data_IF_405112750545
#
_entry.id   IF_405112750545
#
_cell.length_a   1.000
_cell.length_b   1.000
_cell.length_c   1.000
_cell.angle_alpha   90.00
_cell.angle_beta   90.00
_cell.angle_gamma   90.00
#
_symmetry.space_group_name_H-M   'P 1'
#
loop_
_entity.id
_entity.type
_entity.pdbx_description
1 polymer ?
#
# COMPACT_ATOMS: atom_id res chain seq x y z
N UNK A 1 42.87 17.87 5.34
CA UNK A 1 42.59 17.14 6.09
C UNK A 1 41.11 16.78 5.48
N UNK A 2 40.94 16.17 4.44
CA UNK A 2 39.46 15.62 4.11
C UNK A 2 38.44 14.41 4.56
N UNK A 3 37.55 14.65 5.33
CA UNK A 3 37.03 14.08 6.33
C UNK A 3 36.43 13.29 5.21
N UNK A 4 36.31 12.34 5.12
CA UNK A 4 35.70 10.94 4.53
C UNK A 4 34.07 10.71 5.49
N UNK A 5 33.53 10.86 4.78
CA UNK A 5 32.04 10.82 4.90
C UNK A 5 31.84 9.29 4.83
N UNK A 6 31.61 8.12 5.49
CA UNK A 6 31.68 6.45 5.73
C UNK A 6 30.08 6.77 4.76
N UNK A 7 30.54 6.04 3.70
CA UNK A 7 29.17 5.82 2.87
C UNK A 7 28.44 4.55 3.53
N UNK A 8 27.46 4.98 4.69
CA UNK A 8 26.84 3.70 5.01
C UNK A 8 25.46 3.11 3.63
N UNK A 9 25.90 1.80 3.24
CA UNK A 9 25.20 1.23 2.48
C UNK A 9 23.64 1.41 2.68
N UNK A 10 22.44 1.78 1.81
CA UNK A 10 21.29 1.87 2.70
C UNK A 10 20.73 0.39 2.80
N UNK A 11 20.42 0.07 3.40
CA UNK A 11 20.03 -1.39 3.90
C UNK A 11 18.25 -1.53 2.54
N UNK A 12 18.97 -2.73 1.86
CA UNK A 12 17.87 -3.38 0.99
C UNK A 12 16.54 -3.71 1.63
N UNK A 13 15.37 -3.55 1.59
CA UNK A 13 14.59 -3.65 1.75
C UNK A 13 13.11 -4.70 0.81
N UNK A 14 13.52 -5.67 1.67
CA UNK A 14 12.52 -6.78 0.89
C UNK A 14 10.71 -6.64 1.05
N UNK A 15 10.71 -7.25 0.01
CA UNK A 15 8.84 -7.16 -0.43
C UNK A 15 7.91 -7.29 0.78
N UNK A 16 8.33 -7.56 1.78
CA UNK A 16 7.34 -7.89 2.88
C UNK A 16 7.50 -6.71 3.71
N UNK A 17 8.66 -6.37 4.35
CA UNK A 17 9.09 -5.53 5.20
C UNK A 17 9.11 -3.75 4.42
N UNK A 18 8.76 -3.64 2.75
CA UNK A 18 8.36 -2.37 2.72
C UNK A 18 6.72 -2.61 2.40
N UNK A 19 5.87 -3.71 2.64
CA UNK A 19 4.52 -3.42 2.85
C UNK A 19 4.30 -2.92 4.13
N UNK A 20 5.09 -3.76 5.27
CA UNK A 20 4.86 -3.18 6.79
C UNK A 20 5.06 -2.05 6.99
N UNK A 21 6.12 -1.14 6.17
CA UNK A 21 6.55 0.57 6.20
C UNK A 21 5.38 1.03 6.02
N UNK A 22 4.87 0.71 4.65
CA UNK A 22 3.99 1.49 4.07
C UNK A 22 2.36 1.67 4.82
N UNK A 23 2.37 0.79 5.53
CA UNK A 23 0.94 0.12 6.49
C UNK A 23 0.94 1.13 7.85
N UNK A 24 2.43 1.26 8.56
CA UNK A 24 2.56 1.83 9.27
C UNK A 24 2.57 3.72 8.85
N UNK A 25 2.70 3.99 7.94
CA UNK A 25 2.55 5.21 6.94
C UNK A 25 1.19 5.77 6.98
N UNK A 26 0.51 4.76 6.16
CA UNK A 26 -0.81 5.13 6.11
C UNK A 26 -2.24 4.94 7.42
N UNK A 27 -1.10 4.58 8.91
CA UNK A 27 -1.80 5.31 10.03
C UNK A 27 -2.55 3.86 10.58
N UNK A 28 -2.09 2.48 9.95
CA UNK A 28 -1.99 1.29 10.89
C UNK A 28 -1.46 1.02 12.54
N UNK A 29 -0.90 2.18 13.27
CA UNK A 29 -0.23 2.38 14.28
C UNK A 29 -1.36 1.57 15.73
N UNK A 30 -1.84 0.22 15.53
CA UNK A 30 -2.65 -0.30 16.60
C UNK A 30 -1.70 -1.78 17.45
N UNK A 31 -0.98 -1.30 18.31
CA UNK A 31 -0.54 -2.11 19.34
C UNK A 31 -0.69 -3.24 19.39
N UNK A 32 0.66 -3.88 18.88
CA UNK A 32 0.96 -5.29 19.20
C UNK A 32 1.55 -5.63 20.60
N UNK A 33 0.35 -6.29 21.49
CA UNK A 33 0.23 -6.63 22.66
C UNK A 33 1.34 -7.81 22.89
N UNK A 34 1.44 -8.31 24.39
CA UNK A 34 2.14 -9.02 25.14
C UNK A 34 2.03 -9.97 24.57
N UNK A 35 0.77 -10.67 24.26
CA UNK A 35 0.07 -11.92 24.42
C UNK A 35 -0.24 -12.82 23.10
N UNK A 36 0.18 -13.80 22.62
CA UNK A 36 0.38 -14.72 21.61
C UNK A 36 -0.73 -14.63 20.90
N UNK A 37 -1.65 -15.12 22.13
CA UNK A 37 -3.13 -15.23 21.28
C UNK A 37 -4.30 -13.96 21.18
N UNK A 38 -3.90 -13.08 21.73
CA UNK A 38 -4.82 -11.47 21.74
C UNK A 38 -3.47 -11.29 19.77
N UNK A 39 -2.66 -11.17 19.56
CA UNK A 39 -1.78 -10.96 18.68
C UNK A 39 -2.49 -11.87 17.41
N UNK A 40 -3.40 -12.52 17.76
CA UNK A 40 -3.78 -13.24 16.36
C UNK A 40 -5.16 -12.90 16.50
N UNK A 41 -5.63 -12.50 17.33
CA UNK A 41 -7.08 -11.98 17.16
C UNK A 41 -7.26 -10.76 16.05
N UNK A 42 -6.12 -10.23 16.54
CA UNK A 42 -5.87 -8.93 16.18
C UNK A 42 -5.53 -8.86 14.48
N UNK A 43 -4.96 -9.75 14.40
CA UNK A 43 -4.41 -10.42 12.61
C UNK A 43 -5.64 -10.71 12.50
N UNK A 44 -6.53 -11.55 12.62
CA UNK A 44 -7.73 -12.22 12.69
C UNK A 44 -8.85 -10.97 12.29
N UNK A 45 -8.51 -9.64 12.66
CA UNK A 45 -9.04 -8.61 12.52
C UNK A 45 -9.29 -7.88 11.22
N UNK A 46 -7.73 -7.71 10.75
CA UNK A 46 -7.37 -7.04 9.85
C UNK A 46 -7.48 -7.46 8.60
N UNK A 47 -8.42 -8.43 7.95
CA UNK A 47 -8.28 -8.66 6.91
C UNK A 47 -8.06 -10.03 6.19
N UNK A 48 -8.88 -10.75 5.49
CA UNK A 48 -7.97 -12.15 4.40
C UNK A 48 -7.05 -11.77 3.95
N UNK A 49 -6.45 -11.06 3.47
CA UNK A 49 -5.24 -9.94 2.71
C UNK A 49 -3.88 -10.76 3.40
N UNK A 50 -4.34 -10.90 4.73
CA UNK A 50 -2.79 -11.56 5.93
C UNK A 50 -2.83 -12.68 6.03
N UNK A 51 -3.82 -13.35 5.56
CA UNK A 51 -4.00 -15.03 5.63
C UNK A 51 -2.51 -15.36 4.77
N UNK A 52 -2.57 -14.64 4.06
CA UNK A 52 -0.74 -15.18 2.73
C UNK A 52 0.21 -14.83 2.79
N UNK A 53 0.47 -14.36 4.44
CA UNK A 53 1.64 -13.95 4.55
C UNK A 53 2.56 -14.99 5.59
N UNK A 54 3.55 -16.06 5.27
CA UNK A 54 4.10 -16.51 6.46
C UNK A 54 4.45 -15.70 7.38
N UNK A 55 4.06 -16.27 8.86
CA UNK A 55 4.24 -16.10 10.14
C UNK A 55 5.43 -15.23 10.00
N UNK A 56 6.41 -16.14 10.05
CA UNK A 56 8.38 -16.30 9.86
C UNK A 56 8.67 -15.26 9.35
N UNK A 57 8.55 -14.88 8.07
CA UNK A 57 8.42 -13.64 6.87
C UNK A 57 7.77 -12.43 7.37
N UNK A 58 7.08 -12.03 7.96
CA UNK A 58 6.68 -10.97 8.71
C UNK A 58 7.32 -10.85 10.20
N UNK A 59 7.74 -11.52 10.89
CA UNK A 59 8.51 -11.54 11.77
C UNK A 59 9.96 -11.07 12.12
N UNK A 60 10.31 -11.28 10.43
CA UNK A 60 11.98 -11.32 10.60
C UNK A 60 11.84 -9.91 9.01
N UNK A 61 10.43 -9.72 8.51
CA UNK A 61 10.40 -7.92 8.36
C UNK A 61 11.11 -7.04 9.38
N UNK A 62 9.55 -7.24 9.89
CA UNK A 62 9.61 -6.57 11.45
C UNK A 62 10.70 -6.53 11.75
N UNK A 63 11.45 -7.19 12.28
CA UNK A 63 12.92 -7.57 13.12
C UNK A 63 13.65 -6.79 12.33
N UNK A 64 13.70 -7.03 10.89
CA UNK A 64 15.00 -6.14 10.07
C UNK A 64 14.34 -4.41 10.21
N UNK A 65 13.04 -4.35 9.74
CA UNK A 65 12.91 -2.50 10.08
C UNK A 65 13.23 -1.82 10.93
N UNK A 66 13.04 -2.39 12.47
CA UNK A 66 13.47 -2.24 13.78
C UNK A 66 15.23 -2.36 13.67
N UNK A 67 15.72 -3.12 13.29
CA UNK A 67 17.17 -3.03 13.42
C UNK A 67 17.54 -1.79 12.66
N UNK A 68 17.23 -1.79 11.00
CA UNK A 68 17.51 -0.69 10.26
C UNK A 68 17.32 0.98 10.68
N UNK A 69 16.11 0.77 12.34
CA UNK A 69 15.90 2.47 12.78
C UNK A 69 14.75 2.83 11.63
N UNK A 70 14.16 1.94 10.76
CA UNK A 70 13.02 2.34 10.48
C UNK A 70 11.62 2.37 10.86
N UNK A 71 11.01 1.57 11.95
CA UNK A 71 9.99 1.51 12.45
C UNK A 71 10.62 1.60 14.35
N UNK A 72 9.87 1.64 14.96
CA UNK A 72 10.28 1.98 16.57
C UNK A 72 9.18 1.58 17.60
N UNK A 73 9.26 1.60 18.47
CA UNK A 73 8.29 0.65 18.89
C UNK A 73 8.07 1.70 20.97
N UNK A 74 6.52 2.53 20.54
CA UNK A 74 6.40 3.28 21.76
C UNK A 74 5.56 2.51 22.83
N UNK A 75 5.69 2.28 24.63
CA UNK A 75 4.96 1.57 25.40
C UNK A 75 3.79 2.67 25.30
N UNK A 76 3.03 2.35 25.28
CA UNK A 76 1.37 3.07 25.90
C UNK A 76 1.09 2.95 27.49
N UNK A 77 0.56 3.34 28.08
CA UNK A 77 0.57 3.16 29.71
C UNK A 77 -0.31 2.18 30.26
N UNK A 78 -0.97 1.69 28.78
CA UNK A 78 -1.93 0.06 29.49
C UNK A 78 -1.10 -0.83 28.97
N UNK A 79 0.06 -0.72 29.12
CA UNK A 79 0.90 -2.66 28.86
C UNK A 79 0.99 -2.70 27.34
N UNK A 80 0.74 -1.76 26.45
CA UNK A 80 0.56 -2.56 24.88
C UNK A 80 1.69 -1.72 24.30
N UNK A 81 2.49 -2.16 22.83
CA UNK A 81 3.56 -1.38 22.02
C UNK A 81 3.18 -1.23 21.26
N UNK A 82 3.01 0.17 20.50
CA UNK A 82 2.66 0.81 19.20
C UNK A 82 3.79 0.99 18.55
N UNK A 83 4.26 -0.28 17.52
CA UNK A 83 5.33 0.04 16.36
C UNK A 83 4.68 1.59 15.49
N UNK A 84 5.91 2.75 15.19
CA UNK A 84 5.69 3.32 14.38
C UNK A 84 6.62 3.81 13.53
N UNK A 85 6.64 4.43 12.23
CA UNK A 85 7.75 4.82 11.50
C UNK A 85 8.51 6.14 12.23
N UNK A 86 9.75 5.73 12.90
CA UNK A 86 10.73 6.51 12.70
C UNK A 86 10.81 7.87 11.68
N UNK A 87 11.18 9.13 11.81
CA UNK A 87 11.10 10.11 10.86
C UNK A 87 12.30 9.89 9.38
N UNK A 88 12.97 8.81 9.91
CA UNK A 88 13.84 7.78 8.64
C UNK A 88 13.06 6.89 8.06
N UNK A 89 12.57 6.48 8.84
CA UNK A 89 11.35 5.48 8.18
C UNK A 89 10.28 6.35 7.38
N UNK A 90 9.88 7.22 7.61
CA UNK A 90 9.02 8.32 6.90
C UNK A 90 9.14 8.78 5.68
N UNK A 91 10.57 9.46 5.80
CA UNK A 91 11.62 9.67 4.96
C UNK A 91 11.51 8.31 3.75
N UNK A 92 12.07 7.25 3.99
CA UNK A 92 12.35 5.91 3.43
C UNK A 92 11.31 5.40 3.07
N UNK A 93 10.34 5.60 3.48
CA UNK A 93 8.67 4.71 3.02
C UNK A 93 7.93 6.22 1.97
N UNK A 94 8.63 7.37 1.64
CA UNK A 94 8.12 8.16 0.91
C UNK A 94 9.29 8.04 -0.23
N UNK A 95 10.23 7.55 0.13
CA UNK A 95 11.36 6.89 -1.63
C UNK A 95 11.13 5.82 -2.18
N UNK A 96 9.83 5.33 -1.40
CA UNK A 96 9.47 4.31 -1.98
C UNK A 96 8.81 4.84 -3.25
N UNK A 97 9.25 4.60 -4.72
CA UNK A 97 8.81 5.99 -5.80
C UNK A 97 6.92 5.16 -5.70
N UNK A 98 6.17 5.98 -4.98
CA UNK A 98 4.93 5.18 -5.28
C UNK A 98 4.31 5.85 -6.91
N UNK A 99 5.23 6.71 -7.37
CA UNK A 99 4.52 7.24 -8.85
C UNK A 99 4.99 6.43 -9.70
N UNK A 100 6.21 5.28 -9.16
CA UNK A 100 6.57 3.85 -10.20
C UNK A 100 5.71 3.03 -9.66
N UNK A 101 5.13 2.87 -9.05
CA UNK A 101 4.42 1.89 -8.85
C UNK A 101 3.33 1.22 -10.57
N UNK A 102 3.80 0.21 -10.95
CA UNK A 102 2.56 -0.24 -12.35
C UNK A 102 2.12 -1.44 -11.80
N UNK A 103 0.84 -1.52 -12.31
CA UNK A 103 -0.17 -2.76 -12.67
C UNK A 103 0.71 -4.03 -13.15
N UNK A 104 0.98 -5.10 -12.74
CA UNK A 104 1.91 -6.23 -13.08
C UNK A 104 1.07 -6.80 -14.52
N UNK A 105 1.44 -6.70 -15.35
CA UNK A 105 0.67 -7.20 -16.97
C UNK A 105 0.07 -8.67 -16.46
N UNK A 106 -1.06 -9.40 -17.04
CA UNK A 106 -1.24 -10.52 -16.75
C UNK A 106 -0.82 -11.53 -18.20
N UNK A 107 -0.20 -12.43 -17.86
CA UNK A 107 0.17 -13.46 -19.29
C UNK A 107 -1.63 -12.97 -19.99
N UNK A 108 -2.38 -13.40 -19.50
CA UNK A 108 -3.77 -13.27 -20.27
C UNK A 108 -5.12 -13.05 -19.50
N UNK A 109 -5.83 -12.04 -20.50
CA UNK A 109 -6.78 -11.20 -19.84
C UNK A 109 -7.96 -11.86 -19.11
N UNK A 110 -8.42 -11.97 -17.84
CA UNK A 110 -9.46 -12.55 -17.01
C UNK A 110 -10.32 -12.73 -17.34
N UNK A 111 -10.83 -11.71 -17.95
CA UNK A 111 -12.28 -10.93 -19.23
C UNK A 111 -12.94 -10.19 -17.74
N UNK A 112 -12.13 -9.79 -16.94
CA UNK A 112 -12.97 -8.62 -15.75
C UNK A 112 -11.98 -7.20 -16.04
N UNK A 113 -12.83 -6.55 -15.40
CA UNK A 113 -12.52 -5.66 -15.36
C UNK A 113 -12.39 -4.53 -14.10
N UNK A 114 -11.57 -3.86 -13.53
CA UNK A 114 -10.79 -3.46 -12.37
C UNK A 114 -11.40 -1.85 -12.68
N UNK A 115 -12.02 -1.74 -11.74
CA UNK A 115 -12.46 -0.19 -11.36
C UNK A 115 -12.65 0.42 -9.94
N UNK A 116 -12.04 1.40 -10.39
CA UNK A 116 -11.66 2.42 -9.08
C UNK A 116 -12.32 3.31 -8.96
N UNK A 117 -13.56 3.40 -7.93
CA UNK A 117 -13.85 4.46 -8.04
C UNK A 117 -13.92 5.68 -6.44
N UNK A 118 -14.27 6.95 -6.55
CA UNK A 118 -13.97 7.79 -5.26
C UNK A 118 -14.78 9.08 -4.99
N UNK A 119 -15.03 9.54 -3.85
CA UNK A 119 -15.78 10.66 -3.52
C UNK A 119 -14.95 10.88 -2.29
N UNK A 120 -13.85 11.77 -2.49
CA UNK A 120 -12.93 12.27 -1.58
C UNK A 120 -13.31 13.81 -1.72
N UNK A 121 -13.77 14.38 -0.27
CA UNK A 121 -13.62 15.63 -0.07
C UNK A 121 -13.10 16.34 0.03
N UNK A 122 -13.24 18.03 -0.64
CA UNK A 122 -12.58 19.05 -1.44
C UNK A 122 -11.09 19.46 0.00
N UNK A 123 -11.39 19.21 1.40
CA UNK A 123 -10.61 19.26 2.18
C UNK A 123 -9.63 18.67 1.99
N UNK A 124 -9.78 17.32 1.15
CA UNK A 124 -8.41 16.47 0.99
C UNK A 124 -8.06 16.20 -0.47
N UNK A 125 -8.41 17.43 -1.19
CA UNK A 125 -8.45 17.65 -2.65
C UNK A 125 -6.93 17.32 -3.33
N UNK A 126 -5.35 17.22 -2.36
CA UNK A 126 -4.38 16.78 -2.47
C UNK A 126 -3.99 15.48 -2.49
N UNK A 127 -4.95 14.95 -1.88
CA UNK A 127 -4.98 13.45 -2.01
C UNK A 127 -5.72 12.94 -2.68
N UNK A 128 -6.98 13.79 -3.57
CA UNK A 128 -7.40 13.23 -4.98
C UNK A 128 -6.75 13.07 -5.89
N UNK A 129 -5.97 14.48 -6.43
CA UNK A 129 -5.27 14.49 -7.09
C UNK A 129 -4.10 13.76 -7.68
N UNK A 130 -3.04 13.41 -6.10
CA UNK A 130 -2.34 12.25 -5.99
C UNK A 130 -2.60 11.04 -6.24
N UNK A 131 -3.80 10.45 -5.69
CA UNK A 131 -4.21 9.16 -6.15
C UNK A 131 -4.36 9.35 -7.43
N UNK A 132 -4.60 10.31 -8.09
CA UNK A 132 -5.50 9.79 -9.24
C UNK A 132 -4.63 9.89 -10.46
N UNK A 133 -3.32 10.57 -9.92
CA UNK A 133 -2.37 10.71 -10.66
C UNK A 133 -1.32 9.49 -10.73
N UNK A 134 -1.17 8.38 -9.21
CA UNK A 134 -0.87 7.32 -8.99
C UNK A 134 -1.59 6.23 -9.96
N UNK A 135 -2.42 6.20 -9.48
CA UNK A 135 -3.40 5.12 -10.56
C UNK A 135 -3.50 5.64 -12.42
N UNK A 136 -3.32 7.31 -12.53
CA UNK A 136 -2.67 7.00 -14.19
C UNK A 136 -1.21 6.43 -14.45
N UNK A 137 -0.56 6.80 -13.62
CA UNK A 137 0.82 6.21 -13.62
C UNK A 137 1.15 4.69 -13.99
N UNK A 138 0.07 3.97 -13.01
CA UNK A 138 0.11 2.87 -12.41
C UNK A 138 -0.52 1.77 -13.96
N UNK A 139 -1.27 3.10 -14.88
CA UNK A 139 -1.43 2.42 -16.32
C UNK A 139 -3.36 2.35 -16.28
N UNK A 140 -3.85 2.79 -15.37
CA UNK A 140 -5.38 2.66 -14.93
C UNK A 140 -5.96 4.15 -16.21
N UNK A 141 -6.94 3.67 -17.05
CA UNK A 141 -7.47 4.74 -17.85
C UNK A 141 -8.62 5.15 -17.06
N UNK A 142 -9.17 6.59 -17.54
CA UNK A 142 -9.96 7.63 -16.97
C UNK A 142 -11.03 6.87 -17.35
N UNK A 143 -12.28 5.96 -16.96
CA UNK A 143 -13.59 6.12 -17.53
C UNK A 143 -14.37 7.24 -16.85
N UNK A 144 -14.47 7.64 -15.93
CA UNK A 144 -15.15 9.30 -15.58
C UNK A 144 -14.36 10.12 -14.56
N UNK A 145 -15.08 11.27 -14.30
CA UNK A 145 -14.24 12.66 -13.45
C UNK A 145 -13.55 12.12 -12.14
N UNK A 146 -13.88 11.12 -11.54
CA UNK A 146 -13.29 9.81 -10.03
C UNK A 146 -13.66 8.79 -10.29
N UNK A 147 -13.34 8.13 -11.56
CA UNK A 147 -13.80 6.62 -11.79
C UNK A 147 -12.70 6.28 -12.95
N UNK A 148 -11.90 5.22 -12.95
CA UNK A 148 -10.83 5.01 -13.08
C UNK A 148 -10.66 3.14 -13.64
N UNK A 149 -10.04 3.01 -14.31
CA UNK A 149 -10.51 1.59 -14.70
C UNK A 149 -9.46 0.53 -15.20
N UNK A 150 -8.82 -0.38 -15.54
CA UNK A 150 -8.27 -1.69 -15.70
C UNK A 150 -8.37 -3.06 -15.81
N UNK A 151 -7.73 -4.15 -16.96
CA UNK A 151 -8.36 -4.73 -17.36
C UNK A 151 -7.79 -6.00 -16.36
N UNK A 152 -6.57 -5.29 -15.91
CA UNK A 152 -5.66 -6.74 -14.91
C UNK A 152 -5.93 -6.70 -13.48
N UNK A 153 -6.08 -7.62 -12.49
CA UNK A 153 -5.75 -8.16 -11.67
C UNK A 153 -4.91 -6.63 -10.27
N UNK A 154 -5.27 -5.93 -9.76
CA UNK A 154 -4.79 -4.88 -9.09
C UNK A 154 -5.15 -4.82 -7.89
N UNK A 155 -5.41 -5.63 -6.99
CA UNK A 155 -6.03 -5.53 -5.98
C UNK A 155 -5.21 -4.78 -5.14
N UNK A 156 -4.16 -5.65 -4.90
CA UNK A 156 -2.86 -5.45 -4.04
C UNK A 156 -2.84 -4.48 -3.48
N UNK A 157 -2.59 -3.58 -5.26
CA UNK A 157 -1.51 -2.52 -5.87
C UNK A 157 -2.61 -1.52 -5.22
N UNK A 158 -4.27 -1.45 -6.03
CA UNK A 158 -4.91 -0.26 -5.66
C UNK A 158 -5.14 -0.13 -4.30
N UNK A 159 -5.05 -1.29 -2.87
CA UNK A 159 -5.85 -1.24 -1.82
C UNK A 159 -4.41 -0.57 -1.21
N UNK A 160 -2.91 -1.01 -1.43
CA UNK A 160 -1.60 -0.14 -1.48
C UNK A 160 -1.78 1.41 -1.93
N UNK A 161 -2.16 1.28 -2.42
CA UNK A 161 -2.08 2.80 -3.10
C UNK A 161 -3.04 3.81 -2.30
N UNK A 162 -4.24 2.89 -2.00
CA UNK A 162 -5.38 3.62 -1.32
C UNK A 162 -5.18 4.29 0.15
N UNK A 163 -4.16 3.05 0.99
CA UNK A 163 -3.67 3.20 2.61
C UNK A 163 -2.86 4.35 2.53
N UNK A 164 -1.71 4.15 1.58
CA UNK A 164 -0.67 4.70 1.44
C UNK A 164 -1.22 6.46 1.74
N UNK A 165 -2.27 6.76 1.11
CA UNK A 165 -3.08 8.16 1.21
C UNK A 165 -3.90 8.44 1.82
N UNK A 166 -4.18 7.30 2.96
CA UNK A 166 -5.29 7.31 3.83
C UNK A 166 -6.65 7.29 3.36
N UNK A 167 -7.21 7.07 1.97
CA UNK A 167 -8.08 8.00 1.88
C UNK A 167 -9.62 6.21 1.60
N UNK A 168 -9.26 5.02 2.53
CA UNK A 168 -9.94 3.85 2.55
C UNK A 168 -11.27 4.00 2.90
N UNK A 169 -11.30 4.71 3.43
CA UNK A 169 -13.02 5.26 3.39
C UNK A 169 -13.41 5.64 2.18
N UNK A 170 -13.50 6.68 1.27
CA UNK A 170 -13.51 7.65 0.40
C UNK A 170 -13.53 6.58 -1.12
N UNK A 171 -12.95 5.24 -1.30
CA UNK A 171 -12.76 4.74 -2.34
C UNK A 171 -13.32 3.37 -2.65
N UNK A 172 -14.09 2.91 -3.30
CA UNK A 172 -14.62 2.05 -3.90
C UNK A 172 -13.90 0.94 -5.21
N UNK A 173 -13.64 -0.23 -4.94
CA UNK A 173 -13.37 -1.39 -6.12
C UNK A 173 -14.02 -2.40 -6.18
N UNK A 174 -14.38 -2.26 -7.73
CA UNK A 174 -15.12 -3.01 -8.64
C UNK A 174 -14.68 -4.19 -9.12
N UNK A 175 -14.82 -5.39 -9.25
CA UNK A 175 -14.60 -5.99 -10.37
C UNK A 175 -15.86 -6.45 -10.88
N UNK A 176 -15.84 -6.36 -12.38
CA UNK A 176 -17.07 -6.07 -13.45
C UNK A 176 -16.81 -7.06 -14.13
N UNK A 177 -17.56 -7.79 -14.78
CA UNK A 177 -17.42 -8.93 -16.14
C UNK A 177 -18.11 -8.21 -17.21
N UNK A 178 -18.54 -6.72 -17.10
CA UNK A 178 -19.16 -6.34 -17.97
C UNK A 178 -19.03 -4.51 -17.80
N UNK A 179 -18.87 -3.73 -18.84
CA UNK A 179 -18.78 -2.67 -18.92
C UNK A 179 -19.57 -1.78 -20.38
N UNK A 180 -19.99 -0.73 -19.91
CA UNK A 180 -20.10 0.33 -21.48
C UNK A 180 -18.77 0.28 -22.18
N UNK A 181 -19.60 1.10 -23.29
CA UNK A 181 -18.56 1.27 -24.32
C UNK A 181 -17.44 -0.13 -24.17
N UNK A 182 -17.85 -1.37 -23.91
CA UNK A 182 -16.14 -2.07 -23.49
C UNK A 182 -14.99 -2.05 -24.80
N UNK A 183 -15.77 -2.41 -26.22
CA UNK A 183 -14.90 -2.42 -27.13
C UNK A 183 -13.87 -1.23 -27.46
N UNK A 184 -14.00 -0.10 -27.00
CA UNK A 184 -13.77 1.41 -26.85
C UNK A 184 -12.79 1.08 -25.80
N UNK A 185 -12.76 0.38 -24.55
CA UNK A 185 -11.85 0.49 -23.49
C UNK A 185 -10.57 -0.57 -24.28
N UNK A 186 -11.14 -1.63 -24.61
CA UNK A 186 -9.84 -2.82 -25.51
C UNK A 186 -9.64 -2.52 -26.36
N UNK A 187 -9.56 -1.57 -27.35
CA UNK A 187 -8.53 -0.85 -28.05
C UNK A 187 -7.38 0.26 -27.11
N UNK A 188 -8.12 0.79 -26.45
CA UNK A 188 -6.94 1.50 -25.21
C UNK A 188 -6.11 0.77 -24.32
N UNK A 189 -6.09 -0.46 -24.07
CA UNK A 189 -5.71 -1.25 -23.42
C UNK A 189 -4.69 -1.84 -24.60
N UNK A 190 -5.21 -2.24 -25.89
CA UNK A 190 -4.47 -2.94 -26.96
C UNK A 190 -5.11 -4.42 -26.48
N UNK A 191 -5.50 -5.07 -25.90
CA UNK A 191 -6.74 -5.95 -25.79
C UNK A 191 -7.68 -6.99 -26.73
#
# INVERSE_FOLDING_TARGET
MAIMRKRYSEPRIGPTAQKVVLLLLGGLALGLTHSPQRYFKIIKMIGKEWLNIERRALYNAIKSLYRSRLIDAKDNANGTTTLVLTERGKKKALTYQIDELKIPPMKRWDHKWRIVLFDIPENMKRARDALARVLKNAGFIKFQKSVFIHPFECRNEVDFIIEFFNVRPHVRFITAAEIDNELHMKNRFNL
#
